data_IF_631553869163
#
_entry.id   IF_631553869163
#
_cell.length_a   1.000
_cell.length_b   1.000
_cell.length_c   1.000
_cell.angle_alpha   90.00
_cell.angle_beta   90.00
_cell.angle_gamma   90.00
#
_symmetry.space_group_name_H-M   'P 1'
#
loop_
_entity.id
_entity.type
_entity.pdbx_description
1 polymer ?
#
# COMPACT_ATOMS: atom_id res chain seq x y z
N UNK A 1 0.04 12.21 13.48
CA UNK A 1 1.56 11.39 13.64
C UNK A 1 1.51 10.00 13.26
N UNK A 2 2.64 9.62 12.87
CA UNK A 2 3.19 8.00 12.49
C UNK A 2 1.77 7.09 12.92
N UNK A 3 1.42 6.98 13.54
CA UNK A 3 0.81 5.93 14.45
C UNK A 3 -0.75 5.85 13.40
N UNK A 4 -1.38 7.30 13.34
CA UNK A 4 -2.55 8.10 12.96
C UNK A 4 -2.86 6.97 11.24
N UNK A 5 -1.66 7.70 10.45
CA UNK A 5 -1.37 7.48 9.41
C UNK A 5 -1.42 5.85 9.32
N UNK A 6 -0.75 4.85 9.57
CA UNK A 6 -0.62 3.72 10.00
C UNK A 6 -2.01 2.98 9.88
N UNK A 7 -2.80 3.37 11.19
CA UNK A 7 -4.29 3.23 11.47
C UNK A 7 -5.48 3.38 10.02
N UNK A 8 -5.03 4.53 9.90
CA UNK A 8 -6.27 5.17 8.33
C UNK A 8 -5.75 4.12 7.57
N UNK A 9 -4.08 4.23 6.64
CA UNK A 9 -4.15 3.03 5.63
C UNK A 9 -4.29 1.66 6.02
N UNK A 10 -4.07 1.00 7.06
CA UNK A 10 -4.94 -0.13 7.45
C UNK A 10 -6.47 -0.07 7.13
N UNK A 11 -7.31 0.90 7.95
CA UNK A 11 -9.00 0.84 7.60
C UNK A 11 -9.08 1.13 5.81
N UNK A 12 -8.43 2.01 5.43
CA UNK A 12 -8.32 2.03 3.79
C UNK A 12 -8.38 0.64 3.00
N UNK A 13 -6.81 0.02 3.61
CA UNK A 13 -6.60 -1.71 3.17
C UNK A 13 -7.70 -2.66 3.27
N UNK A 14 -8.75 -2.62 4.30
CA UNK A 14 -9.82 -3.54 4.63
C UNK A 14 -10.74 -2.94 4.17
N UNK A 15 -11.29 -1.92 3.58
CA UNK A 15 -12.27 -1.39 2.87
C UNK A 15 -12.45 -1.15 1.62
N UNK A 16 -10.59 -1.71 1.13
CA UNK A 16 -11.00 -1.07 -0.32
C UNK A 16 -10.30 0.32 -0.79
N UNK A 17 -10.57 1.21 0.19
CA UNK A 17 -10.79 2.75 -0.24
C UNK A 17 -9.42 3.37 -0.53
N UNK A 18 -8.95 2.79 -2.07
CA UNK A 18 -7.48 2.89 -2.67
C UNK A 18 -7.20 4.30 -2.81
N UNK A 19 -8.28 4.85 -3.30
CA UNK A 19 -8.37 6.52 -3.35
C UNK A 19 -7.77 7.52 -2.39
N UNK A 20 -8.48 7.17 -1.39
CA UNK A 20 -8.15 7.79 -0.11
C UNK A 20 -7.00 7.57 0.55
N UNK A 21 -6.83 5.97 0.55
CA UNK A 21 -5.33 5.85 1.30
C UNK A 21 -4.38 6.42 0.65
N UNK A 22 -4.57 6.47 -0.80
CA UNK A 22 -2.99 7.38 -1.51
C UNK A 22 -3.02 8.76 -1.29
N UNK A 23 -4.43 9.36 -1.32
CA UNK A 23 -4.37 10.65 -1.36
C UNK A 23 -3.85 10.90 0.22
N UNK A 24 -4.25 10.19 1.25
CA UNK A 24 -4.12 10.66 2.90
C UNK A 24 -2.12 10.02 2.73
N UNK A 25 -1.66 9.21 2.22
CA UNK A 25 -0.73 8.61 2.03
C UNK A 25 0.51 9.81 1.63
N UNK A 26 0.08 10.46 0.35
CA UNK A 26 0.68 11.47 -0.73
C UNK A 26 0.74 12.83 0.52
N UNK A 27 -0.53 12.99 1.31
CA UNK A 27 -0.57 14.17 2.49
C UNK A 27 0.31 14.15 3.47
N UNK A 28 1.38 12.83 3.66
CA UNK A 28 1.76 12.73 4.87
C UNK A 28 2.25 13.99 5.41
N UNK A 29 3.48 14.31 3.82
CA UNK A 29 4.60 15.22 4.34
C UNK A 29 3.67 16.64 4.33
N UNK A 30 2.97 17.13 3.94
CA UNK A 30 1.81 18.54 4.53
C UNK A 30 1.53 18.47 5.48
N UNK A 31 1.38 17.24 6.65
CA UNK A 31 1.17 17.40 8.00
C UNK A 31 2.68 17.52 8.74
N UNK A 32 3.75 17.20 7.81
CA UNK A 32 5.13 16.73 8.63
C UNK A 32 5.48 15.87 9.16
N UNK A 33 5.00 14.38 8.56
CA UNK A 33 5.12 13.54 8.51
C UNK A 33 5.81 12.85 7.56
N UNK A 34 7.31 12.09 7.75
CA UNK A 34 7.89 11.71 6.50
C UNK A 34 7.34 10.15 6.73
N UNK A 35 7.32 9.79 5.47
CA UNK A 35 6.89 8.22 5.19
C UNK A 35 8.11 7.29 5.76
N UNK A 36 7.61 6.88 6.38
CA UNK A 36 8.34 5.11 7.25
C UNK A 36 8.39 4.05 6.22
N UNK A 37 9.25 2.68 6.00
CA UNK A 37 9.00 1.30 5.88
C UNK A 37 7.54 1.18 6.01
N UNK A 38 7.28 1.60 7.17
CA UNK A 38 5.75 0.59 7.61
C UNK A 38 4.51 1.56 6.72
N UNK A 39 4.91 2.89 6.57
CA UNK A 39 3.53 3.23 5.72
C UNK A 39 3.94 3.30 4.40
N UNK A 40 5.34 2.83 3.37
CA UNK A 40 4.81 2.40 2.69
C UNK A 40 4.42 0.43 2.11
N UNK A 41 5.02 -0.10 3.05
CA UNK A 41 4.19 -0.96 3.32
C UNK A 41 2.74 -1.58 3.22
N UNK A 42 2.50 -0.38 4.08
CA UNK A 42 0.80 -0.05 3.91
C UNK A 42 0.20 -0.12 3.00
N UNK A 43 0.61 1.12 2.30
CA UNK A 43 0.09 1.84 0.72
C UNK A 43 0.82 0.81 -0.49
N UNK A 44 1.67 0.00 -0.80
CA UNK A 44 1.62 -1.36 -1.69
C UNK A 44 0.79 -2.56 -0.89
N UNK A 45 0.36 -3.05 0.14
CA UNK A 45 -0.75 -4.16 0.62
C UNK A 45 -2.30 -3.46 -0.15
N UNK A 46 -2.28 -2.35 -0.09
CA UNK A 46 -3.52 -1.42 -0.23
C UNK A 46 -3.57 -1.45 -1.63
N UNK A 47 -2.58 -1.19 -2.26
CA UNK A 47 -2.68 -1.56 -4.01
C UNK A 47 -2.74 -3.00 -4.59
N UNK A 48 -1.48 -3.77 -4.02
CA UNK A 48 -1.56 -4.80 -4.40
C UNK A 48 -2.76 -5.54 -4.61
N UNK A 49 -3.38 -5.69 -3.48
CA UNK A 49 -4.82 -6.44 -2.95
C UNK A 49 -5.52 -5.80 -3.35
N UNK A 50 -5.85 -4.86 -4.46
CA UNK A 50 -7.17 -4.10 -5.01
C UNK A 50 -6.48 -4.06 -6.26
N UNK A 51 -5.72 -4.32 -7.20
CA UNK A 51 -5.48 -4.90 -8.26
C UNK A 51 -4.31 -4.07 -8.85
N UNK A 52 -4.40 -2.81 -8.44
CA UNK A 52 -3.28 -1.72 -8.53
C UNK A 52 -1.56 -1.90 -8.49
N UNK A 53 -2.01 -3.54 -9.27
CA UNK A 53 -0.53 -4.00 -9.05
C UNK A 53 1.28 -3.26 -9.97
N UNK A 54 0.64 -2.21 -10.70
CA UNK A 54 1.34 -1.31 -11.37
C UNK A 54 1.80 -0.01 -10.64
N UNK A 55 0.68 0.42 -10.09
CA UNK A 55 1.52 1.49 -9.23
C UNK A 55 1.58 0.84 -7.66
N UNK A 56 1.66 -0.01 -7.62
CA UNK A 56 2.45 -0.45 -6.16
C UNK A 56 3.89 -1.06 -6.24
N UNK A 57 4.00 -1.28 -7.91
CA UNK A 57 5.35 -1.60 -8.29
C UNK A 57 5.98 -0.39 -8.40
N UNK A 58 5.57 0.91 -9.26
CA UNK A 58 6.29 1.98 -9.13
C UNK A 58 5.99 2.57 -7.83
N UNK A 59 5.03 2.29 -6.58
CA UNK A 59 5.21 3.19 -5.18
C UNK A 59 6.77 2.57 -4.88
N UNK A 60 7.07 0.96 -4.74
CA UNK A 60 8.34 0.41 -4.34
C UNK A 60 9.46 0.90 -4.79
N UNK A 61 9.30 1.28 -6.41
CA UNK A 61 10.31 1.66 -7.40
C UNK A 61 10.95 3.39 -6.64
N UNK A 62 9.91 4.15 -6.28
CA UNK A 62 9.86 4.73 -6.19
C UNK A 62 10.09 5.25 -4.47
N UNK A 63 10.82 4.56 -3.63
CA UNK A 63 11.16 4.49 -1.89
C UNK A 63 12.45 5.57 -2.26
N UNK A 64 12.26 5.84 -1.31
CA UNK A 64 13.73 7.48 -1.06
C UNK A 64 14.80 6.30 -0.39
N UNK A 65 14.58 4.91 0.13
CA UNK A 65 15.60 4.05 0.36
C UNK A 65 15.00 2.08 -0.25
N UNK A 66 16.43 1.25 -0.08
CA UNK A 66 15.82 0.35 -0.37
C UNK A 66 14.97 -0.98 -0.02
N UNK A 67 13.80 -1.15 -0.16
CA UNK A 67 12.50 -2.09 -0.09
C UNK A 67 13.02 -3.06 0.46
N UNK A 68 12.33 -3.54 1.40
CA UNK A 68 13.05 -4.48 2.10
C UNK A 68 12.38 -5.95 2.00
N UNK A 69 12.46 -7.02 2.47
CA UNK A 69 11.76 -7.86 1.92
C UNK A 69 10.48 -8.54 2.09
N UNK A 70 10.19 -7.59 3.61
CA UNK A 70 8.68 -7.28 3.89
C UNK A 70 7.83 -6.78 2.83
N UNK A 71 8.53 -5.63 2.08
CA UNK A 71 7.55 -4.99 1.10
C UNK A 71 7.28 -5.55 0.14
N UNK A 72 8.46 -6.39 -0.17
CA UNK A 72 8.20 -7.71 -1.80
C UNK A 72 7.62 -8.60 -1.08
N UNK A 73 7.33 -9.31 0.09
CA UNK A 73 6.61 -10.08 0.37
C UNK A 73 4.92 -9.82 0.46
N UNK A 74 4.91 -8.54 0.58
CA UNK A 74 3.86 -7.77 0.59
C UNK A 74 2.88 -7.47 -0.70
N UNK A 75 4.01 -6.65 -1.75
CA UNK A 75 3.67 -7.23 -3.09
C UNK A 75 3.16 -8.53 -3.66
N UNK A 76 3.81 -9.41 -3.00
CA UNK A 76 3.77 -10.99 -3.85
C UNK A 76 2.17 -11.39 -3.45
N UNK A 77 2.14 -11.14 -2.06
CA UNK A 77 0.43 -11.83 -1.48
C UNK A 77 -0.40 -11.24 -1.88
N UNK A 78 -0.11 -9.89 -2.27
CA UNK A 78 -1.40 -8.77 -2.73
C UNK A 78 -1.67 -9.32 -4.38
N UNK A 79 -0.97 -9.43 -5.40
CA UNK A 79 -0.62 -9.98 -6.06
C UNK A 79 -1.65 -11.38 -6.01
N UNK A 80 -1.17 -12.34 -5.61
CA UNK A 80 -1.65 -13.79 -5.69
C UNK A 80 -3.16 -13.83 -4.98
N UNK A 81 -3.29 -12.79 -4.35
CA UNK A 81 -4.91 -12.68 -3.72
C UNK A 81 -5.78 -11.96 -4.86
N UNK A 82 -5.04 -11.35 -5.59
CA UNK A 82 -6.33 -11.15 -6.22
C UNK A 82 -6.48 -11.73 -7.81
N UNK A 83 -5.15 -12.51 -8.29
CA UNK A 83 -5.28 -13.68 -9.14
C UNK A 83 -6.62 -14.51 -8.49
N UNK A 84 -6.84 -15.02 -7.46
CA UNK A 84 -7.47 -16.04 -6.83
C UNK A 84 -8.71 -14.85 -7.05
N UNK A 85 -9.23 -13.80 -6.62
CA UNK A 85 -10.39 -13.18 -6.34
C UNK A 85 -10.80 -13.01 -8.21
N UNK A 86 -9.94 -12.91 -8.82
CA UNK A 86 -10.47 -12.31 -10.51
C UNK A 86 -11.20 -14.11 -11.01
N UNK A 87 -10.60 -14.93 -10.67
CA UNK A 87 -10.68 -16.51 -11.22
C UNK A 87 -12.12 -16.74 -10.61
N UNK A 88 -12.29 -16.39 -8.93
CA UNK A 88 -13.86 -16.70 -8.54
C UNK A 88 -15.15 -15.89 -8.90
N UNK A 89 -14.69 -14.81 -9.42
CA UNK A 89 -15.49 -14.02 -10.24
C UNK A 89 -15.89 -14.68 -12.14
N UNK A 90 -14.92 -15.42 -12.31
CA UNK A 90 -15.54 -16.09 -13.87
C UNK A 90 -16.34 -17.78 -13.42
#
# INVERSE_FOLDING_TARGET
>A
DHVSFISILTACRHGGLVKEGMELFRKMKDYGVEPEMVHYRCAVDLLARNGFLKEAEQLICGMPFPADATVWRTFLDGCNRFAEEERSTL
#
